data_IF_690915832224
#
_entry.id   IF_690915832224
#
_cell.length_a   1.000
_cell.length_b   1.000
_cell.length_c   1.000
_cell.angle_alpha   90.00
_cell.angle_beta   90.00
_cell.angle_gamma   90.00
#
_symmetry.space_group_name_H-M   'P 1'
#
loop_
_entity.id
_entity.type
_entity.pdbx_description
1 polymer ?
#
# COMPACT_ATOMS: atom_id res chain seq x y z
N UNK A 1 -3.18 11.72 28.17
CA UNK A 1 -2.18 10.08 28.85
C UNK A 1 -0.95 10.34 29.60
N UNK A 2 0.23 11.26 28.83
CA UNK A 2 1.37 11.18 29.79
C UNK A 2 1.68 11.74 30.88
N UNK A 3 0.79 12.94 31.08
CA UNK A 3 0.61 13.58 32.23
C UNK A 3 -0.16 13.25 33.58
N UNK A 4 -1.18 12.54 32.86
CA UNK A 4 -1.86 11.27 34.24
C UNK A 4 -0.93 10.19 34.48
N UNK A 5 0.13 9.49 33.56
CA UNK A 5 0.78 8.91 33.89
C UNK A 5 1.73 9.06 35.04
N UNK A 6 2.38 10.51 34.54
CA UNK A 6 3.00 10.89 35.34
C UNK A 6 2.61 10.93 36.70
N UNK A 7 1.63 11.72 36.84
CA UNK A 7 0.60 11.91 38.27
C UNK A 7 0.69 10.45 39.16
N UNK A 8 -0.05 9.30 38.48
CA UNK A 8 0.14 8.25 39.33
C UNK A 8 1.37 7.83 39.47
N UNK A 9 2.59 7.76 39.27
CA UNK A 9 4.15 7.51 39.50
C UNK A 9 4.41 8.49 40.62
N UNK A 10 3.65 9.76 40.82
CA UNK A 10 4.08 10.96 41.66
C UNK A 10 3.25 10.32 42.93
N UNK A 11 2.16 9.35 42.85
CA UNK A 11 1.18 8.47 43.69
C UNK A 11 0.10 9.64 44.10
N UNK A 12 -0.23 10.23 43.18
CA UNK A 12 -1.81 10.42 42.86
C UNK A 12 -2.66 10.01 42.18
N UNK A 13 -3.51 9.06 42.97
CA UNK A 13 -4.44 7.80 42.05
C UNK A 13 -5.58 8.50 40.96
N UNK A 14 -5.79 7.58 40.42
CA UNK A 14 -6.67 8.28 38.80
C UNK A 14 -8.05 8.31 39.80
N UNK A 15 -8.79 7.74 40.84
CA UNK A 15 -10.00 7.83 41.26
C UNK A 15 -9.78 8.82 41.98
N UNK A 16 -8.83 9.98 42.86
CA UNK A 16 -9.19 11.05 43.10
C UNK A 16 -9.27 12.33 42.44
N UNK A 17 -8.70 11.84 40.94
CA UNK A 17 -8.67 12.55 40.28
C UNK A 17 -10.06 12.76 39.14
N UNK A 18 -10.86 12.18 39.49
CA UNK A 18 -12.33 11.62 39.22
C UNK A 18 -12.17 10.70 37.87
N UNK A 19 -11.10 9.99 37.29
CA UNK A 19 -11.05 9.12 36.94
C UNK A 19 -11.99 7.52 36.54
N UNK A 20 -12.77 7.29 36.31
CA UNK A 20 -13.94 5.80 36.48
C UNK A 20 -13.02 4.47 35.59
N UNK A 21 -13.17 3.36 35.96
CA UNK A 21 -12.72 2.50 35.00
C UNK A 21 -13.87 2.14 34.38
N UNK A 22 -13.81 1.30 33.11
CA UNK A 22 -14.26 1.33 32.24
C UNK A 22 -13.77 1.86 30.68
N UNK A 23 -14.81 1.47 29.62
CA UNK A 23 -14.18 1.87 28.10
C UNK A 23 -14.66 3.71 28.20
N UNK A 24 -13.91 4.71 27.93
CA UNK A 24 -14.38 6.05 27.23
C UNK A 24 -15.42 5.94 25.99
N UNK A 25 -16.23 7.01 26.28
CA UNK A 25 -17.15 6.95 25.03
C UNK A 25 -16.48 7.28 23.72
N UNK A 26 -17.27 6.37 22.74
CA UNK A 26 -16.75 6.27 21.18
C UNK A 26 -16.85 7.98 20.56
N UNK A 27 -15.73 8.11 20.21
CA UNK A 27 -15.62 9.80 19.91
C UNK A 27 -16.16 10.17 18.34
N UNK A 28 -16.96 10.69 17.84
CA UNK A 28 -17.35 11.00 16.37
C UNK A 28 -15.85 10.97 15.79
N UNK A 29 -15.63 10.65 14.68
CA UNK A 29 -14.83 10.70 13.85
C UNK A 29 -13.53 9.62 13.50
N UNK A 30 -12.68 9.26 12.57
CA UNK A 30 -11.57 8.60 11.74
C UNK A 30 -10.39 9.16 12.13
N UNK A 31 -9.51 8.34 12.99
CA UNK A 31 -7.94 8.50 12.83
C UNK A 31 -7.02 7.31 12.65
N UNK A 32 -6.55 7.88 11.67
CA UNK A 32 -5.66 6.80 11.01
C UNK A 32 -4.10 6.97 10.87
N UNK A 33 -3.63 6.41 11.99
CA UNK A 33 -1.74 6.47 12.09
C UNK A 33 -1.05 5.85 10.94
N UNK A 34 -0.33 6.20 10.50
CA UNK A 34 0.52 5.81 9.66
C UNK A 34 2.03 5.84 9.57
N UNK A 35 2.35 4.99 9.43
CA UNK A 35 4.35 4.82 9.61
C UNK A 35 4.95 5.96 8.71
N UNK A 36 6.01 6.64 8.97
CA UNK A 36 7.15 7.46 7.46
C UNK A 36 7.93 6.21 7.51
N UNK A 37 8.93 6.36 6.58
CA UNK A 37 9.60 5.23 6.19
C UNK A 37 10.87 6.51 5.37
N UNK A 38 12.08 6.32 6.35
CA UNK A 38 13.62 6.71 5.44
C UNK A 38 14.41 5.82 4.05
N UNK A 39 13.35 5.05 4.07
CA UNK A 39 14.23 3.73 2.75
C UNK A 39 14.89 4.78 1.29
N UNK A 40 14.40 5.78 1.04
CA UNK A 40 15.47 6.51 -0.23
C UNK A 40 16.18 7.20 0.53
N UNK A 41 16.52 7.21 1.48
CA UNK A 41 17.83 7.34 2.44
C UNK A 41 18.94 7.00 2.41
N UNK A 42 18.53 5.33 2.08
CA UNK A 42 19.67 4.34 1.84
C UNK A 42 19.52 3.31 0.99
N UNK A 43 20.52 3.76 0.16
CA UNK A 43 21.34 3.09 -1.57
C UNK A 43 20.20 1.28 -1.23
N UNK A 44 20.07 0.85 -1.74
CA UNK A 44 19.93 -0.42 -1.87
C UNK A 44 19.28 -1.46 -0.49
N UNK A 45 18.68 -0.89 -0.20
CA UNK A 45 18.01 -1.65 1.12
C UNK A 45 16.41 -1.98 0.96
N UNK A 46 16.52 -3.24 1.15
CA UNK A 46 14.88 -3.87 0.90
C UNK A 46 13.96 -3.12 2.47
N UNK A 47 12.84 -2.64 1.21
CA UNK A 47 11.51 -2.44 1.95
C UNK A 47 10.75 -2.93 2.98
N UNK A 48 11.46 -4.28 2.84
CA UNK A 48 10.32 -5.66 3.31
C UNK A 48 9.94 -5.43 4.99
N UNK A 49 8.79 -5.36 5.06
CA UNK A 49 8.21 -5.31 6.17
C UNK A 49 8.74 -6.38 7.23
N UNK A 50 9.19 -6.29 8.60
CA UNK A 50 8.92 -7.93 9.09
C UNK A 50 8.70 -7.50 11.04
N UNK A 51 9.25 -8.54 11.52
CA UNK A 51 8.95 -7.78 13.10
C UNK A 51 9.89 -6.85 13.28
N UNK A 52 10.64 -6.55 13.13
CA UNK A 52 11.53 -5.32 13.26
C UNK A 52 10.96 -4.20 12.60
N UNK A 53 11.04 -2.75 13.72
CA UNK A 53 10.52 -1.47 13.31
C UNK A 53 11.38 -0.61 12.50
N UNK A 54 10.91 -0.70 11.28
CA UNK A 54 11.71 -0.06 10.79
C UNK A 54 11.28 1.35 10.29
N UNK A 55 10.38 2.16 10.91
CA UNK A 55 9.78 3.39 10.67
C UNK A 55 10.21 4.15 11.36
N UNK A 56 10.64 5.33 10.39
CA UNK A 56 11.24 6.98 11.50
C UNK A 56 10.57 7.95 12.14
N UNK A 57 9.40 7.95 11.49
CA UNK A 57 8.19 8.93 12.07
C UNK A 57 6.93 7.96 11.80
N UNK A 58 6.27 9.17 12.06
CA UNK A 58 4.77 8.66 12.35
C UNK A 58 3.87 9.89 11.46
N UNK A 59 2.59 9.94 11.17
CA UNK A 59 1.32 10.83 10.67
C UNK A 59 0.33 10.65 10.91
N UNK A 60 -0.79 11.50 11.34
CA UNK A 60 -2.79 11.18 11.47
C UNK A 60 -3.09 12.00 10.54
N UNK A 61 -3.73 11.06 9.98
CA UNK A 61 -4.73 11.30 9.17
C UNK A 61 -6.18 11.39 10.00
N UNK A 62 -6.73 12.91 9.86
CA UNK A 62 -8.08 12.72 10.52
C UNK A 62 -9.19 13.21 9.62
N UNK A 63 -10.57 12.70 9.49
CA UNK A 63 -11.80 12.55 8.83
C UNK A 63 -12.73 12.06 9.88
N UNK A 64 -14.21 12.33 8.72
CA UNK A 64 -15.24 11.82 9.23
C UNK A 64 -15.25 10.58 8.66
N UNK A 65 -14.65 10.08 7.41
CA UNK A 65 -14.79 8.76 7.04
C UNK A 65 -13.84 8.06 7.14
N UNK A 66 -13.32 6.85 6.60
CA UNK A 66 -12.36 5.76 6.75
C UNK A 66 -11.32 6.78 5.33
N UNK A 67 -11.66 6.32 4.32
CA UNK A 67 -11.37 6.65 2.91
C UNK A 67 -10.51 8.63 3.04
N UNK A 68 -11.22 9.25 3.21
CA UNK A 68 -10.76 10.52 3.71
C UNK A 68 -9.57 10.63 4.94
N UNK A 69 -9.49 9.83 5.85
CA UNK A 69 -8.60 9.64 6.66
C UNK A 69 -7.42 8.96 6.63
N UNK A 70 -7.41 8.23 5.42
CA UNK A 70 -6.91 7.12 4.56
C UNK A 70 -5.90 8.21 3.56
N UNK A 71 -6.56 8.99 3.10
CA UNK A 71 -6.50 9.85 1.88
C UNK A 71 -5.33 11.06 2.29
N UNK A 72 -5.83 11.33 3.91
CA UNK A 72 -4.90 12.44 4.34
C UNK A 72 -3.66 11.78 4.90
N UNK A 73 -3.83 10.66 5.46
CA UNK A 73 -2.72 9.43 5.88
C UNK A 73 -1.42 9.47 5.19
N UNK A 74 -1.96 8.83 3.85
CA UNK A 74 -1.15 8.44 2.34
C UNK A 74 -0.35 10.30 2.06
N UNK A 75 -1.23 10.99 1.89
CA UNK A 75 -1.06 12.28 1.82
C UNK A 75 0.58 12.89 2.70
N UNK A 76 0.09 12.71 3.91
CA UNK A 76 1.38 12.88 4.98
C UNK A 76 2.44 12.69 4.89
N UNK A 77 2.26 10.82 4.80
CA UNK A 77 3.08 10.33 4.88
C UNK A 77 4.30 10.30 3.27
N UNK A 78 3.80 11.48 2.25
CA UNK A 78 4.77 11.99 1.14
C UNK A 78 4.53 10.07 0.34
N UNK A 79 3.70 9.55 0.39
CA UNK A 79 2.89 8.64 -0.90
C UNK A 79 1.94 9.00 -1.60
N UNK A 80 2.26 9.82 -2.58
CA UNK A 80 1.72 10.50 -3.82
C UNK A 80 0.49 9.52 -4.57
N UNK A 81 -0.56 9.70 -4.34
CA UNK A 81 -1.43 8.72 -4.83
C UNK A 81 -1.44 9.76 -6.23
N UNK A 82 -1.41 8.69 -7.52
CA UNK A 82 -1.76 9.69 -8.86
C UNK A 82 -2.72 9.11 -9.38
N UNK A 83 -4.20 10.16 -10.21
CA UNK A 83 -4.77 9.96 -10.54
C UNK A 83 -5.19 8.87 -11.62
N UNK A 84 -4.13 8.36 -12.66
CA UNK A 84 -4.06 7.12 -13.27
C UNK A 84 -2.82 6.91 -13.26
N UNK A 85 -2.07 6.13 -13.60
CA UNK A 85 -0.73 4.99 -13.79
C UNK A 85 -0.79 3.52 -14.36
N UNK A 86 0.03 2.94 -14.51
CA UNK A 86 0.36 2.04 -14.00
C UNK A 86 1.10 1.66 -12.94
N UNK A 87 0.69 0.51 -12.69
CA UNK A 87 0.99 -0.01 -11.19
C UNK A 87 1.69 -1.39 -11.61
N UNK A 88 2.89 -1.56 -10.93
CA UNK A 88 3.43 -2.85 -10.91
C UNK A 88 3.35 -4.21 -9.86
N UNK A 89 3.06 -5.40 -10.60
CA UNK A 89 2.53 -6.32 -9.14
C UNK A 89 3.72 -7.54 -9.43
N UNK A 90 3.90 -8.00 -8.39
CA UNK A 90 4.83 -8.86 -8.21
C UNK A 90 4.23 -9.57 -6.83
N UNK A 91 3.86 -10.79 -6.81
CA UNK A 91 2.77 -11.04 -5.84
C UNK A 91 3.33 -12.91 -5.75
N UNK A 92 3.37 -13.15 -4.29
CA UNK A 92 3.58 -14.27 -3.51
C UNK A 92 2.55 -15.71 -4.21
N UNK A 93 2.93 -16.70 -4.15
CA UNK A 93 1.87 -17.30 -4.96
C UNK A 93 0.84 -17.71 -4.02
N UNK A 94 0.82 -17.59 -2.57
CA UNK A 94 -0.25 -17.84 -1.57
C UNK A 94 -0.92 -16.72 -1.22
N UNK A 95 -0.82 -15.49 -2.17
CA UNK A 95 -1.47 -14.17 -2.02
C UNK A 95 -2.24 -14.05 -3.30
N UNK A 96 -1.58 -15.07 -4.26
CA UNK A 96 -2.35 -14.51 -5.59
C UNK A 96 -4.31 -15.07 -5.71
N UNK A 97 -4.63 -15.36 -5.07
CA UNK A 97 -6.33 -15.47 -4.45
C UNK A 97 -6.44 -14.51 -3.97
N UNK A 98 -6.13 -13.50 -3.51
CA UNK A 98 -6.37 -12.73 -2.89
C UNK A 98 -6.54 -11.06 -3.44
N UNK A 99 -5.05 -11.31 -4.34
CA UNK A 99 -5.21 -9.77 -5.07
C UNK A 99 -6.05 -9.91 -6.32
N UNK A 100 -6.61 -10.62 -6.38
CA UNK A 100 -7.75 -10.54 -7.38
C UNK A 100 -8.90 -9.60 -7.59
N UNK A 101 -9.83 -9.88 -6.33
CA UNK A 101 -10.82 -9.00 -6.36
C UNK A 101 -9.72 -7.49 -6.27
N UNK A 102 -8.63 -6.94 -5.57
CA UNK A 102 -7.79 -5.91 -5.78
C UNK A 102 -7.41 -5.04 -6.81
N UNK A 103 -7.25 -6.63 -7.61
CA UNK A 103 -6.52 -6.22 -9.60
C UNK A 103 -7.94 -5.61 -10.05
N UNK A 104 -9.11 -6.16 -9.63
CA UNK A 104 -10.03 -5.51 -10.93
C UNK A 104 -10.38 -4.31 -10.35
N UNK A 105 -10.46 -3.92 -8.93
CA UNK A 105 -10.94 -2.40 -8.92
C UNK A 105 -9.71 -1.52 -9.27
N UNK A 106 -8.25 -1.90 -9.16
CA UNK A 106 -7.35 -1.14 -9.86
C UNK A 106 -8.02 -0.76 -10.77
N UNK A 107 -8.06 -1.81 -12.12
CA UNK A 107 -8.45 -1.27 -13.42
C UNK A 107 -9.70 -0.25 -13.27
N UNK A 108 -10.87 -0.76 -12.55
CA UNK A 108 -11.85 0.10 -12.32
C UNK A 108 -11.90 1.77 -12.11
N UNK A 109 -10.80 1.69 -11.40
CA UNK A 109 -10.23 2.96 -10.98
C UNK A 109 -8.81 3.79 -12.19
N UNK A 110 -9.10 2.97 -13.15
CA UNK A 110 -8.69 3.47 -14.23
C UNK A 110 -6.77 3.27 -14.56
N UNK A 111 -6.08 2.95 -13.58
CA UNK A 111 -4.86 2.32 -13.53
C UNK A 111 -4.79 0.91 -14.58
N UNK A 112 -3.43 0.87 -15.28
CA UNK A 112 -3.33 -0.06 -15.95
C UNK A 112 -2.28 -1.19 -14.89
N UNK A 113 -2.70 -2.44 -15.54
CA UNK A 113 -1.69 -3.56 -14.80
C UNK A 113 -0.48 -3.83 -15.36
N UNK A 114 0.85 -3.74 -14.82
CA UNK A 114 1.76 -4.44 -15.31
C UNK A 114 2.59 -5.83 -14.07
N UNK A 115 2.40 -6.59 -14.72
CA UNK A 115 2.82 -8.09 -13.82
C UNK A 115 4.27 -8.40 -14.09
N UNK A 116 5.01 -9.29 -12.97
CA UNK A 116 5.91 -10.37 -13.79
C UNK A 116 5.31 -11.51 -14.21
N UNK A 117 5.99 -12.66 -14.93
CA UNK A 117 5.02 -13.44 -15.65
C UNK A 117 4.34 -14.53 -14.99
N UNK A 118 4.74 -14.83 -13.51
CA UNK A 118 3.55 -15.44 -12.52
C UNK A 118 2.66 -15.26 -12.05
N UNK A 119 2.60 -13.67 -12.06
CA UNK A 119 1.56 -12.75 -11.41
C UNK A 119 0.37 -12.50 -12.27
N UNK A 120 1.23 -12.20 -13.91
CA UNK A 120 0.24 -11.72 -15.10
C UNK A 120 -0.53 -12.80 -15.29
N UNK A 121 -0.17 -14.26 -15.63
CA UNK A 121 -0.49 -14.94 -15.87
C UNK A 121 -2.35 -15.43 -14.98
N UNK A 122 -1.62 -15.81 -13.84
CA UNK A 122 -2.95 -15.38 -12.52
C UNK A 122 -3.83 -14.48 -13.08
N UNK A 123 -3.68 -13.26 -13.39
CA UNK A 123 -4.46 -11.72 -13.10
C UNK A 123 -5.21 -12.52 -14.69
N UNK A 124 -4.71 -13.16 -16.38
CA UNK A 124 -5.23 -13.10 -16.93
C UNK A 124 -6.14 -14.46 -17.17
N UNK A 125 -6.08 -15.32 -16.44
CA UNK A 125 -7.20 -16.56 -15.52
C UNK A 125 -8.12 -16.19 -15.58
N UNK A 126 -8.21 -15.22 -14.82
CA UNK A 126 -9.21 -14.17 -13.84
C UNK A 126 -9.67 -13.38 -14.80
N UNK A 127 -9.54 -13.11 -16.37
CA UNK A 127 -10.22 -12.17 -17.14
C UNK A 127 -9.54 -10.70 -16.70
N UNK A 128 -8.44 -10.51 -15.75
CA UNK A 128 -8.08 -9.18 -15.59
C UNK A 128 -7.17 -8.64 -16.13
N UNK A 129 -7.56 -7.43 -17.49
CA UNK A 129 -6.31 -6.63 -18.43
C UNK A 129 -5.06 -6.42 -17.25
N UNK A 130 -4.08 -7.73 -17.59
CA UNK A 130 -2.92 -6.62 -17.31
C UNK A 130 -1.73 -7.23 -18.13
N UNK A 131 -0.63 -5.74 -18.41
CA UNK A 131 0.47 -6.46 -19.60
C UNK A 131 1.85 -6.91 -18.40
N UNK A 132 1.79 -8.31 -18.97
CA UNK A 132 3.02 -9.22 -18.57
C UNK A 132 4.39 -8.99 -19.12
N UNK A 133 5.14 -9.01 -18.22
CA UNK A 133 6.90 -8.61 -18.42
C UNK A 133 7.28 -9.66 -18.92
N UNK A 134 7.34 -10.36 -20.02
CA UNK A 134 7.92 -11.60 -21.08
C UNK A 134 9.99 -11.31 -20.77
N UNK A 135 9.93 -12.33 -20.67
CA UNK A 135 11.56 -12.77 -20.70
C UNK A 135 12.76 -12.32 -21.17
N UNK A 136 12.59 -11.02 -21.98
CA UNK A 136 13.27 -10.06 -22.31
C UNK A 136 12.92 -8.60 -22.19
N UNK A 137 11.57 -8.15 -21.67
CA UNK A 137 11.63 -6.80 -21.03
C UNK A 137 11.69 -7.38 -19.42
N UNK A 138 11.51 -8.19 -19.39
CA UNK A 138 11.57 -8.84 -17.63
C UNK A 138 13.00 -8.45 -17.07
N UNK A 139 14.27 -7.86 -18.02
CA UNK A 139 15.52 -7.51 -17.51
C UNK A 139 15.40 -6.49 -16.82
N UNK A 140 16.45 -6.25 -15.67
CA UNK A 140 16.04 -5.27 -14.85
C UNK A 140 15.82 -4.36 -15.06
N UNK A 141 17.30 -3.94 -16.69
CA UNK A 141 17.39 -2.66 -16.99
C UNK A 141 16.16 -2.03 -17.43
N UNK A 142 15.03 -2.85 -18.04
CA UNK A 142 13.51 -2.24 -18.41
C UNK A 142 12.94 -2.22 -17.45
N UNK A 143 12.67 -2.85 -16.58
CA UNK A 143 11.58 -2.14 -15.82
C UNK A 143 12.35 -1.37 -14.75
N UNK A 144 13.85 -0.92 -14.22
CA UNK A 144 14.33 0.33 -14.15
C UNK A 144 14.19 1.45 -14.98
N UNK A 145 14.18 1.50 -16.12
CA UNK A 145 13.59 2.13 -17.20
C UNK A 145 12.44 2.97 -17.31
N UNK A 146 11.54 1.84 -17.32
CA UNK A 146 10.32 2.53 -16.66
C UNK A 146 9.42 2.73 -15.58
N UNK A 147 10.68 2.63 -14.44
CA UNK A 147 10.30 3.42 -13.14
C UNK A 147 11.73 5.18 -13.27
N UNK A 148 12.23 5.01 -13.87
CA UNK A 148 13.13 5.92 -14.44
C UNK A 148 12.05 6.86 -14.90
N UNK A 149 11.25 6.22 -16.22
CA UNK A 149 10.60 7.01 -17.21
C UNK A 149 9.32 7.58 -16.58
N UNK A 150 8.98 7.39 -15.38
CA UNK A 150 8.20 7.78 -14.55
C UNK A 150 6.75 6.87 -15.29
N UNK A 151 6.85 5.65 -15.70
CA UNK A 151 5.36 5.24 -16.38
C UNK A 151 4.87 4.17 -14.98
N UNK A 152 5.46 3.79 -14.56
CA UNK A 152 5.57 3.07 -13.16
C UNK A 152 4.76 4.24 -11.58
N UNK A 153 3.72 4.10 -11.25
CA UNK A 153 3.84 5.18 -10.51
C UNK A 153 3.72 4.88 -9.17
N UNK A 154 3.40 3.15 -8.78
CA UNK A 154 3.72 2.76 -7.89
C UNK A 154 3.67 0.69 -7.52
N UNK A 155 4.65 0.35 -6.73
CA UNK A 155 4.86 -1.02 -6.68
C UNK A 155 3.94 -1.50 -5.95
N UNK A 156 2.85 -2.90 -6.16
CA UNK A 156 2.74 -3.67 -5.28
C UNK A 156 3.38 -5.52 -5.17
N UNK A 157 4.26 -5.50 -4.27
CA UNK A 157 5.01 -6.51 -3.84
C UNK A 157 5.09 -7.22 -2.76
N UNK A 158 4.18 -8.35 -2.95
CA UNK A 158 4.46 -9.67 -1.93
C UNK A 158 5.33 -10.29 -1.36
N UNK A 159 5.71 -10.82 -0.10
CA UNK A 159 7.04 -11.44 0.09
C UNK A 159 6.24 -13.21 0.09
N UNK A 160 7.73 -13.66 -0.90
CA UNK A 160 7.50 -14.67 -1.00
C UNK A 160 8.97 -15.74 -0.16
N UNK A 161 8.33 -16.91 0.77
CA UNK A 161 8.92 -17.88 1.84
C UNK A 161 9.63 -17.74 1.57
N UNK A 162 11.07 -17.77 2.28
CA UNK A 162 12.11 -18.35 2.63
C UNK A 162 13.09 -18.08 0.98
N UNK A 163 12.67 -16.73 0.49
CA UNK A 163 13.81 -16.19 -0.88
C UNK A 163 14.31 -14.43 -0.04
N UNK A 164 15.27 -14.84 0.35
CA UNK A 164 15.97 -13.23 0.55
C UNK A 164 16.67 -12.02 -0.01
N UNK A 165 17.43 -12.83 -1.21
CA UNK A 165 18.60 -11.71 -1.55
C UNK A 165 18.71 -11.90 -2.89
N UNK A 166 18.05 -13.01 -4.01
CA UNK A 166 18.05 -12.56 -5.42
C UNK A 166 16.94 -13.15 -5.98
N UNK A 167 15.84 -12.82 -5.89
CA UNK A 167 14.41 -12.53 -6.57
C UNK A 167 14.54 -11.52 -7.49
N UNK A 168 13.64 -11.74 -8.36
CA UNK A 168 13.05 -10.22 -8.88
C UNK A 168 12.46 -9.12 -8.15
N UNK A 169 11.79 -9.67 -6.91
CA UNK A 169 10.87 -9.54 -6.01
C UNK A 169 11.55 -8.10 -5.01
N UNK A 170 12.61 -8.59 -4.72
CA UNK A 170 14.00 -8.19 -3.64
C UNK A 170 14.56 -6.67 -4.70
N UNK A 171 14.95 -7.19 -6.32
CA UNK A 171 15.36 -6.06 -7.09
C UNK A 171 14.21 -5.09 -6.73
N UNK A 172 13.31 -5.33 -7.66
CA UNK A 172 12.20 -4.48 -7.56
C UNK A 172 12.08 -3.70 -6.28
N UNK A 173 12.10 -4.18 -4.80
CA UNK A 173 11.39 -2.96 -3.87
C UNK A 173 12.70 -2.34 -3.07
N UNK A 174 14.10 -2.76 -3.77
CA UNK A 174 15.37 -2.07 -3.81
C UNK A 174 15.48 -0.74 -4.48
N UNK A 175 14.77 -1.15 -5.91
CA UNK A 175 14.96 0.53 -6.82
C UNK A 175 13.13 0.67 -6.60
N UNK A 176 12.11 0.82 -6.33
CA UNK A 176 11.52 1.55 -6.16
C UNK A 176 11.98 2.40 -4.70
N UNK A 177 12.81 2.04 -3.81
CA UNK A 177 13.31 3.12 -2.60
C UNK A 177 14.21 4.20 -3.34
N UNK A 178 15.14 3.30 -4.18
CA UNK A 178 16.16 4.06 -5.02
C UNK A 178 15.33 5.50 -5.59
N UNK A 179 14.03 4.79 -6.19
CA UNK A 179 13.09 5.85 -7.33
C UNK A 179 12.60 6.72 -6.31
N UNK A 180 12.24 6.52 -5.14
CA UNK A 180 11.41 7.20 -4.57
C UNK A 180 9.60 6.86 -5.45
N UNK A 181 9.63 5.88 -5.81
CA UNK A 181 8.17 4.68 -5.79
C UNK A 181 7.97 4.09 -4.41
N UNK A 182 6.43 4.45 -4.25
CA UNK A 182 6.00 3.95 -3.02
C UNK A 182 5.72 2.41 -3.59
N UNK A 183 6.18 1.63 -2.64
CA UNK A 183 6.37 0.07 -2.72
C UNK A 183 5.32 -0.35 -1.31
N UNK A 184 4.15 -1.18 -1.83
CA UNK A 184 3.54 -1.53 -0.63
C UNK A 184 3.79 -3.39 -0.64
N UNK A 185 4.21 -3.68 0.61
CA UNK A 185 4.52 -4.94 0.53
C UNK A 185 3.40 -5.93 1.47
N UNK A 186 2.44 -5.43 1.56
CA UNK A 186 0.63 -5.88 2.39
C UNK A 186 -0.39 -5.18 1.18
N UNK A 187 -0.96 -6.70 1.15
CA UNK A 187 -2.29 -6.38 0.47
C UNK A 187 -3.32 -5.72 1.08
N UNK A 188 -3.11 -5.70 2.64
CA UNK A 188 -4.04 -4.91 3.41
C UNK A 188 -3.49 -3.11 2.90
N UNK A 189 -2.40 -3.09 2.80
CA UNK A 189 -2.23 -1.31 2.60
C UNK A 189 -2.20 -0.99 1.33
N UNK A 190 -2.53 -2.47 0.57
CA UNK A 190 -3.15 -1.66 -1.17
C UNK A 190 -4.62 -1.43 -1.09
N UNK A 191 -5.64 -2.57 -0.20
CA UNK A 191 -6.77 -2.53 0.30
C UNK A 191 -6.96 -0.74 0.28
N UNK A 192 -6.20 -0.53 2.10
CA UNK A 192 -6.48 0.88 2.32
C UNK A 192 -6.03 2.04 1.31
N UNK A 193 -4.92 1.85 0.38
CA UNK A 193 -4.82 2.99 -0.31
C UNK A 193 -5.87 2.82 -1.53
N UNK A 194 -6.69 1.87 -1.94
CA UNK A 194 -8.21 1.55 -3.13
C UNK A 194 -9.23 2.30 -2.41
N UNK A 195 -9.15 2.14 -1.38
CA UNK A 195 -10.10 2.76 -0.80
C UNK A 195 -10.18 4.40 -0.37
N UNK A 196 -9.26 5.07 -0.46
CA UNK A 196 -8.54 6.57 -0.72
C UNK A 196 -8.66 6.93 -1.84
N UNK A 197 -8.52 5.87 -2.45
CA UNK A 197 -8.40 5.74 -4.70
C UNK A 197 -9.75 6.43 -5.04
N UNK A 198 -10.41 5.10 -4.85
CA UNK A 198 -12.01 4.76 -5.02
C UNK A 198 -12.94 6.72 -4.53
N UNK A 199 -12.38 6.59 -3.26
CA UNK A 199 -12.88 8.72 -2.87
C UNK A 199 -13.08 9.40 -4.15
N UNK A 200 -11.86 9.51 -5.18
CA UNK A 200 -11.04 10.30 -5.62
C UNK A 200 -11.59 10.03 -7.44
N UNK A 201 -11.71 8.70 -7.98
CA UNK A 201 -12.17 8.51 -8.83
C UNK A 201 -13.47 8.43 -9.19
N UNK A 202 -13.85 8.81 -10.56
CA UNK A 202 -14.68 8.21 -11.35
C UNK A 202 -14.61 6.36 -11.81
N UNK A 203 -15.51 5.41 -11.20
CA UNK A 203 -15.33 4.51 -11.49
C UNK A 203 -15.49 4.00 -13.38
N UNK A 204 -14.80 3.51 -14.22
CA UNK A 204 -14.96 3.59 -15.60
C UNK A 204 -15.48 1.90 -15.72
N UNK A 205 -16.32 2.03 -16.36
CA UNK A 205 -17.27 1.05 -17.02
C UNK A 205 -17.38 0.87 -18.27
N UNK A 206 -17.35 -0.10 -19.06
CA UNK A 206 -17.23 -0.54 -20.58
C UNK A 206 -19.54 0.07 -20.85
N UNK A 207 -19.54 0.77 -21.74
CA UNK A 207 -20.95 0.90 -22.46
C UNK A 207 -21.24 -0.92 -22.84
N UNK A 208 -22.02 -1.48 -22.72
CA UNK A 208 -22.36 -2.65 -23.17
C UNK A 208 -22.02 -3.59 -22.83
N UNK A 209 -21.51 -4.01 -21.55
CA UNK A 209 -21.97 -4.91 -20.73
C UNK A 209 -22.74 -5.94 -19.41
N UNK A 210 -23.32 -5.07 -19.82
CA UNK A 210 -24.81 -5.04 -19.16
C UNK A 210 -25.52 -6.63 -19.50
N UNK A 211 -26.02 -7.78 -18.48
CA UNK A 211 -26.63 -8.83 -18.77
C UNK A 211 -27.30 -8.53 -19.40
N UNK A 212 -27.48 -8.86 -20.92
CA UNK A 212 -28.93 -8.49 -21.18
C UNK A 212 -30.20 -9.77 -20.52
N UNK A 213 -30.72 -9.37 -19.85
CA UNK A 213 -31.51 -10.30 -19.08
C UNK A 213 -32.90 -10.67 -20.24
#
# INVERSE_FOLDING_TARGET
MANLAMQGILGIKLNDQGYRTGLVPSKSGVYVKMPVFSFNKLKKVDTVLGPEMKSTGEIIGKDAILSKALYKAFRAANIQIPEYGTALLTIADKDKHEILPLAKRLVAVGYRLLATQGTGETLLEAYVPVTILRNGEAKRENILKSMHEGKIQFVINTMTEGKTEETDGYFIRCEAADNNLPCLTSLDTTEALLQAMEMMHFQLQAVGTEPVF
#
